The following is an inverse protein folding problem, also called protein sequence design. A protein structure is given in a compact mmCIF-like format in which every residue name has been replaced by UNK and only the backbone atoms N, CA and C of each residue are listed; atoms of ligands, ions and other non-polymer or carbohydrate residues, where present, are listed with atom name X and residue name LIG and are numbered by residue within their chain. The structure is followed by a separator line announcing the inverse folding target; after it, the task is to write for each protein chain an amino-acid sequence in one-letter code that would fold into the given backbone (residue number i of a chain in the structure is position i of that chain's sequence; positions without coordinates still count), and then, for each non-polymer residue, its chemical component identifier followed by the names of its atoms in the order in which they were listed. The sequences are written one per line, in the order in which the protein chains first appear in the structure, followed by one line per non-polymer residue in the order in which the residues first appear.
data_IF_239282388876
#
_entry.id   IF_239282388876
#
_cell.length_a   1.000
_cell.length_b   1.000
_cell.length_c   1.000
_cell.angle_alpha   90.00
_cell.angle_beta   90.00
_cell.angle_gamma   90.00
#
_symmetry.space_group_name_H-M   'P 1'
#
loop_
_entity.id
_entity.type
_entity.pdbx_description
1 polymer ?
#
# COMPACT_ATOMS: atom_id res chain seq x y z
N UNK A 1 73.27 -49.53 -79.67
CA UNK A 1 74.52 -48.74 -79.15
C UNK A 1 73.61 -48.49 -77.93
N UNK A 2 73.84 -49.17 -76.49
CA UNK A 2 73.88 -48.18 -75.49
C UNK A 2 72.16 -47.88 -75.09
N UNK A 3 71.45 -47.63 -74.01
CA UNK A 3 71.68 -48.26 -72.64
C UNK A 3 70.72 -47.76 -71.14
N UNK A 4 70.30 -48.17 -70.58
CA UNK A 4 69.70 -48.11 -69.28
C UNK A 4 67.99 -47.59 -69.34
N UNK A 5 67.12 -48.49 -68.68
CA UNK A 5 66.83 -48.42 -67.52
C UNK A 5 65.23 -49.21 -67.00
N UNK A 6 65.51 -49.00 -65.50
CA UNK A 6 64.30 -50.36 -64.88
C UNK A 6 63.16 -49.83 -64.34
N UNK A 7 62.47 -50.79 -64.32
CA UNK A 7 61.45 -51.08 -62.84
C UNK A 7 59.71 -51.50 -63.71
N UNK A 8 59.31 -52.14 -62.87
CA UNK A 8 58.55 -52.42 -61.65
C UNK A 8 57.60 -53.78 -61.52
N UNK A 9 57.56 -54.56 -60.31
CA UNK A 9 57.21 -55.82 -59.96
C UNK A 9 56.51 -55.61 -58.44
N UNK A 10 55.44 -56.01 -58.30
CA UNK A 10 54.53 -55.87 -56.75
C UNK A 10 53.20 -56.22 -57.16
N UNK A 11 52.11 -57.42 -57.24
CA UNK A 11 52.67 -59.16 -55.95
C UNK A 11 52.37 -58.03 -54.48
N UNK A 12 50.89 -58.14 -54.09
CA UNK A 12 50.76 -58.21 -52.59
C UNK A 12 49.17 -58.05 -52.08
N UNK A 13 47.86 -59.02 -52.46
CA UNK A 13 46.86 -59.37 -51.74
C UNK A 13 47.07 -59.18 -50.24
N UNK A 14 46.70 -58.40 -49.49
CA UNK A 14 46.03 -58.42 -47.84
C UNK A 14 45.96 -57.27 -47.87
N UNK A 15 44.78 -56.76 -46.39
CA UNK A 15 44.78 -55.10 -46.16
C UNK A 15 43.25 -54.72 -46.63
N UNK A 16 42.24 -56.11 -46.74
CA UNK A 16 40.60 -55.35 -47.28
C UNK A 16 39.65 -55.64 -46.15
N UNK A 17 40.30 -55.74 -44.84
CA UNK A 17 38.99 -56.13 -43.84
C UNK A 17 39.37 -55.50 -42.57
N UNK A 18 40.22 -54.35 -42.69
CA UNK A 18 40.23 -54.04 -41.10
C UNK A 18 39.73 -52.57 -41.49
N UNK A 19 39.81 -52.07 -41.96
CA UNK A 19 39.03 -50.18 -42.06
C UNK A 19 37.42 -50.22 -41.94
N UNK A 20 36.36 -51.94 -42.16
CA UNK A 20 35.35 -51.81 -41.60
C UNK A 20 34.76 -52.18 -40.03
N UNK A 21 35.52 -52.32 -39.57
CA UNK A 21 35.36 -52.75 -38.45
C UNK A 21 35.41 -51.84 -37.25
N UNK A 22 36.32 -50.41 -37.40
CA UNK A 22 37.03 -49.67 -36.50
C UNK A 22 36.02 -48.51 -36.86
N UNK A 23 35.19 -48.31 -37.63
CA UNK A 23 33.95 -46.77 -38.38
C UNK A 23 32.49 -47.71 -37.26
N UNK A 24 32.84 -49.12 -37.26
CA UNK A 24 31.57 -48.94 -36.22
C UNK A 24 31.72 -49.39 -34.68
N UNK A 25 32.64 -48.98 -34.23
CA UNK A 25 33.12 -49.01 -32.95
C UNK A 25 33.00 -47.84 -32.47
N UNK A 26 33.25 -46.97 -32.87
CA UNK A 26 33.13 -45.12 -32.64
C UNK A 26 31.62 -44.70 -33.16
N UNK A 27 31.14 -45.30 -34.19
CA UNK A 27 29.47 -44.37 -33.92
C UNK A 27 28.25 -44.89 -32.78
N UNK A 28 28.56 -45.81 -32.18
CA UNK A 28 27.55 -46.17 -31.25
C UNK A 28 28.26 -45.81 -29.36
N UNK A 29 28.77 -45.60 -29.08
CA UNK A 29 29.06 -45.26 -27.85
C UNK A 29 28.49 -43.67 -27.81
N UNK A 30 28.59 -42.84 -28.57
CA UNK A 30 28.15 -41.43 -28.42
C UNK A 30 26.48 -41.07 -28.38
N UNK A 31 25.92 -42.12 -28.68
CA UNK A 31 23.87 -42.19 -28.88
C UNK A 31 23.44 -42.43 -27.16
N UNK A 32 24.32 -42.36 -26.36
CA UNK A 32 23.41 -42.57 -24.36
C UNK A 32 23.84 -41.16 -23.77
N UNK A 33 24.23 -40.12 -24.48
CA UNK A 33 25.29 -39.13 -23.38
C UNK A 33 24.30 -37.71 -23.51
N UNK A 34 23.21 -37.68 -24.15
CA UNK A 34 22.41 -36.39 -24.43
C UNK A 34 20.81 -36.70 -24.30
N UNK A 35 20.55 -36.80 -22.83
CA UNK A 35 19.48 -36.55 -22.09
C UNK A 35 19.50 -35.30 -21.60
N UNK A 36 19.02 -34.44 -22.38
CA UNK A 36 18.97 -33.22 -22.05
C UNK A 36 18.05 -32.82 -21.09
N UNK A 37 17.87 -33.38 -19.86
CA UNK A 37 16.78 -32.74 -18.70
C UNK A 37 16.64 -31.08 -18.98
N UNK A 38 15.05 -31.30 -19.90
CA UNK A 38 14.61 -30.12 -20.00
C UNK A 38 13.67 -29.62 -18.28
N UNK A 39 14.75 -29.68 -17.50
CA UNK A 39 14.65 -29.09 -15.81
C UNK A 39 12.87 -28.02 -16.33
N UNK A 40 11.95 -27.72 -15.89
CA UNK A 40 10.73 -26.99 -16.23
C UNK A 40 11.58 -26.03 -15.29
N UNK A 41 11.95 -24.78 -15.63
CA UNK A 41 11.55 -23.89 -14.43
C UNK A 41 10.82 -23.39 -14.20
N UNK A 42 9.51 -24.03 -13.69
CA UNK A 42 8.49 -23.66 -12.71
C UNK A 42 9.22 -22.46 -12.06
N UNK A 43 9.03 -21.23 -12.08
CA UNK A 43 8.74 -19.89 -11.37
C UNK A 43 8.08 -20.38 -10.45
N UNK A 44 9.10 -20.82 -9.66
CA UNK A 44 8.42 -20.34 -8.03
C UNK A 44 8.31 -19.14 -7.61
N UNK A 45 6.95 -18.43 -7.61
CA UNK A 45 6.01 -17.29 -7.58
C UNK A 45 6.49 -17.49 -6.10
N UNK A 46 7.42 -17.08 -4.97
CA UNK A 46 7.67 -16.63 -3.92
C UNK A 46 6.25 -15.76 -3.93
N UNK A 47 5.38 -16.43 -2.91
CA UNK A 47 4.10 -15.26 -2.24
C UNK A 47 4.91 -14.50 -1.28
N UNK A 48 5.34 -13.52 -2.08
CA UNK A 48 5.97 -12.54 -0.52
C UNK A 48 4.30 -12.56 0.23
N UNK A 49 4.32 -12.77 1.56
CA UNK A 49 3.14 -12.58 2.27
C UNK A 49 2.33 -11.13 2.00
N UNK A 50 1.18 -10.76 1.42
CA UNK A 50 1.01 -9.73 1.73
C UNK A 50 1.18 -8.90 3.41
N UNK A 51 1.38 -7.73 3.85
CA UNK A 51 2.04 -7.83 5.30
C UNK A 51 0.29 -7.97 6.02
N UNK A 52 0.31 -8.82 7.04
CA UNK A 52 -0.69 -9.37 7.68
C UNK A 52 -1.34 -7.95 8.22
N UNK A 53 -2.52 -7.77 7.49
CA UNK A 53 -3.37 -6.30 8.13
C UNK A 53 -4.40 -6.73 10.13
N UNK A 54 -3.48 -5.84 10.94
CA UNK A 54 -3.74 -6.24 11.97
C UNK A 54 -5.08 -5.56 12.42
N UNK A 55 -6.46 -6.16 12.66
CA UNK A 55 -7.51 -5.43 13.00
C UNK A 55 -7.42 -4.19 14.01
N UNK A 56 -7.94 -3.51 14.02
CA UNK A 56 -7.45 -2.07 15.16
C UNK A 56 -9.31 -1.66 15.43
N UNK A 57 -9.57 -1.78 16.69
CA UNK A 57 -10.96 -0.89 17.07
C UNK A 57 -10.21 0.36 18.07
N UNK A 58 -10.73 1.51 17.84
CA UNK A 58 -10.59 2.53 18.86
C UNK A 58 -12.21 3.40 19.31
N UNK A 59 -12.25 3.41 20.30
CA UNK A 59 -13.43 3.69 21.17
C UNK A 59 -13.36 5.67 20.86
N UNK A 60 -14.32 6.50 20.85
CA UNK A 60 -14.22 7.65 21.08
C UNK A 60 -15.19 8.39 21.43
N UNK A 61 -15.32 8.31 22.74
CA UNK A 61 -16.24 9.26 23.40
C UNK A 61 -16.64 10.88 22.45
N UNK A 62 -18.39 10.80 22.98
CA UNK A 62 -18.78 12.04 22.27
C UNK A 62 -18.14 12.96 22.95
N UNK A 63 -17.77 13.21 24.60
CA UNK A 63 -16.96 14.17 25.40
C UNK A 63 -15.55 14.43 24.58
N UNK A 64 -15.24 13.54 23.31
CA UNK A 64 -13.68 13.28 22.74
C UNK A 64 -13.48 14.83 22.09
N UNK A 65 -12.52 15.62 22.58
CA UNK A 65 -12.65 16.96 22.06
C UNK A 65 -11.08 16.81 20.85
N UNK A 66 -11.95 16.75 19.58
CA UNK A 66 -10.61 17.04 18.81
C UNK A 66 -9.26 17.93 18.39
N UNK A 67 -9.96 19.21 18.88
CA UNK A 67 -9.09 20.62 19.31
C UNK A 67 -7.75 20.23 20.27
N UNK A 68 -8.31 19.44 21.33
CA UNK A 68 -7.74 18.71 22.12
C UNK A 68 -6.27 17.63 21.96
N UNK A 69 -6.29 17.31 20.45
CA UNK A 69 -5.35 16.33 19.90
C UNK A 69 -3.84 16.99 20.06
N UNK A 70 -3.21 15.79 20.84
CA UNK A 70 -1.78 16.13 20.94
C UNK A 70 -1.49 17.00 22.74
N UNK A 71 -2.55 17.76 22.79
CA UNK A 71 -2.16 18.63 24.24
C UNK A 71 -2.08 17.61 25.40
N UNK A 72 -2.08 18.22 26.71
CA UNK A 72 -1.83 17.71 27.81
C UNK A 72 -3.18 17.96 28.31
N UNK A 73 -3.96 18.80 28.19
CA UNK A 73 -5.27 19.05 28.72
C UNK A 73 -6.29 19.63 27.40
N UNK A 74 -7.82 18.96 27.63
CA UNK A 74 -8.50 19.58 26.55
C UNK A 74 -9.08 20.92 26.70
N UNK A 75 -8.67 21.69 25.22
CA UNK A 75 -8.89 22.97 25.29
C UNK A 75 -10.37 23.94 25.57
N UNK A 76 -11.08 24.85 25.62
CA UNK A 76 -12.28 25.31 25.93
C UNK A 76 -12.07 26.51 25.45
N UNK A 77 -11.82 27.40 24.74
CA UNK A 77 -12.20 28.38 24.31
C UNK A 77 -13.42 29.42 24.17
N UNK A 78 -14.20 28.48 23.80
CA UNK A 78 -15.64 28.75 23.45
C UNK A 78 -16.38 28.94 24.79
N UNK A 79 -16.01 28.14 25.97
CA UNK A 79 -16.53 28.79 27.24
C UNK A 79 -17.46 27.29 27.68
N UNK A 80 -17.85 26.48 26.85
CA UNK A 80 -18.97 25.22 27.27
C UNK A 80 -17.77 24.08 27.52
N UNK A 81 -17.05 23.90 27.99
CA UNK A 81 -16.55 22.74 28.69
C UNK A 81 -15.54 22.28 27.68
N UNK A 82 -14.35 21.64 27.90
CA UNK A 82 -13.75 21.17 26.93
C UNK A 82 -13.40 19.79 27.25
N UNK A 83 -13.94 18.52 27.31
CA UNK A 83 -14.44 17.45 27.33
C UNK A 83 -13.30 16.90 27.55
N UNK A 84 -12.55 16.16 26.77
CA UNK A 84 -11.89 15.25 26.88
C UNK A 84 -10.78 14.95 26.15
N UNK A 85 -9.87 14.55 26.08
CA UNK A 85 -8.49 14.47 25.38
C UNK A 85 -8.97 13.12 24.32
N UNK A 86 -9.20 13.48 22.69
CA UNK A 86 -9.21 12.42 21.77
C UNK A 86 -8.36 11.54 22.22
N UNK A 87 -8.68 9.87 21.83
CA UNK A 87 -7.72 8.73 21.84
C UNK A 87 -6.91 9.03 20.55
N UNK A 88 -5.96 7.97 20.51
CA UNK A 88 -5.08 8.18 19.31
C UNK A 88 -4.74 7.17 19.10
N UNK A 89 -4.52 6.76 17.96
CA UNK A 89 -3.49 5.58 16.72
C UNK A 89 -2.34 5.81 16.43
N UNK A 90 -1.33 4.94 17.20
CA UNK A 90 0.03 5.03 16.63
C UNK A 90 0.60 4.11 15.22
N UNK A 91 1.38 5.01 14.58
CA UNK A 91 1.98 3.87 13.70
C UNK A 91 3.32 4.69 13.54
N UNK A 92 4.07 3.75 12.68
CA UNK A 92 5.61 4.14 12.40
C UNK A 92 5.59 5.39 11.14
N UNK A 93 6.37 6.07 11.71
CA UNK A 93 6.21 7.74 10.40
C UNK A 93 6.70 6.81 8.73
N UNK A 94 6.32 7.81 8.08
CA UNK A 94 7.00 7.42 6.59
C UNK A 94 5.88 6.30 6.16
N UNK A 95 5.64 5.52 6.87
CA UNK A 95 4.86 3.91 6.65
C UNK A 95 4.13 4.16 5.21
N UNK A 96 3.72 5.38 4.76
CA UNK A 96 2.46 5.22 4.19
C UNK A 96 1.37 4.47 4.19
N UNK A 97 0.94 4.62 5.75
CA UNK A 97 -0.38 4.77 6.52
C UNK A 97 -0.95 5.17 5.42
N UNK A 98 -2.24 4.17 5.63
CA UNK A 98 -4.11 4.76 4.39
C UNK A 98 -4.66 4.01 5.92
N UNK A 99 -5.44 5.15 6.50
CA UNK A 99 -6.45 5.02 6.91
C UNK A 99 -7.96 4.74 6.45
N UNK A 100 -8.37 3.24 6.83
CA UNK A 100 -9.50 2.75 5.95
C UNK A 100 -10.55 2.73 6.73
N UNK A 101 -11.67 3.16 7.39
CA UNK A 101 -12.53 3.17 8.34
C UNK A 101 -13.51 1.24 7.48
N UNK A 102 -13.19 0.14 8.44
CA UNK A 102 -13.72 -0.66 7.80
C UNK A 102 -15.68 -0.86 8.81
N UNK A 103 -15.44 -0.20 9.67
CA UNK A 103 -16.74 0.29 10.52
C UNK A 103 -16.76 1.30 11.33
N UNK A 104 -17.63 2.07 11.17
CA UNK A 104 -17.96 3.18 12.44
C UNK A 104 -19.27 2.81 12.75
N UNK A 105 -19.45 2.29 13.80
CA UNK A 105 -20.55 2.15 14.32
C UNK A 105 -21.04 2.38 15.71
N UNK A 106 -22.09 3.20 16.75
CA UNK A 106 -22.68 3.34 17.89
C UNK A 106 -22.78 4.78 17.49
N UNK A 107 -23.64 5.42 18.51
CA UNK A 107 -24.51 7.10 18.57
C UNK A 107 -23.65 7.68 19.23
N UNK A 108 -23.81 9.25 19.20
CA UNK A 108 -23.22 10.54 20.33
C UNK A 108 -24.08 11.39 20.62
N UNK A 109 -24.54 12.15 21.25
CA UNK A 109 -25.38 12.98 21.77
C UNK A 109 -24.38 14.03 22.35
N UNK A 110 -24.44 14.60 21.75
CA UNK A 110 -23.33 16.37 21.34
C UNK A 110 -24.49 17.64 21.66
N UNK A 111 -25.77 17.28 21.61
CA UNK A 111 -27.28 18.60 21.35
C UNK A 111 -27.75 18.05 22.81
N UNK A 112 -28.37 18.60 23.62
CA UNK A 112 -29.47 18.11 24.83
C UNK A 112 -30.46 18.31 23.57
N UNK A 113 -31.32 16.64 23.60
CA UNK A 113 -32.67 16.64 22.75
C UNK A 113 -32.14 16.26 21.45
N UNK A 114 -30.88 15.93 21.32
CA UNK A 114 -30.83 15.76 19.54
C UNK A 114 -29.70 14.52 19.82
N UNK A 115 -29.68 13.17 20.66
CA UNK A 115 -29.49 12.34 21.19
C UNK A 115 -29.57 10.75 19.63
N UNK A 116 -28.57 10.11 19.70
CA UNK A 116 -28.61 8.92 18.96
C UNK A 116 -28.02 8.93 17.19
N UNK A 117 -27.70 9.93 16.88
CA UNK A 117 -26.82 10.60 15.89
C UNK A 117 -25.82 9.91 15.92
N UNK A 118 -25.61 8.80 14.66
CA UNK A 118 -24.20 8.33 13.72
C UNK A 118 -23.33 8.93 13.90
N UNK A 119 -21.88 8.26 13.39
CA UNK A 119 -20.50 8.91 13.24
C UNK A 119 -20.92 10.42 12.00
N UNK A 120 -21.87 9.98 11.04
CA UNK A 120 -22.14 10.62 10.19
C UNK A 120 -23.02 12.18 10.02
N UNK A 121 -22.58 12.48 11.28
CA UNK A 121 -23.30 13.44 12.29
C UNK A 121 -25.03 13.90 11.97
N UNK A 122 -25.48 15.34 11.71
CA UNK A 122 -26.90 15.38 11.97
C UNK A 122 -27.25 16.60 10.73
N UNK A 123 -27.89 16.46 10.06
CA UNK A 123 -28.48 18.04 8.96
C UNK A 123 -28.90 18.65 9.29
N UNK A 124 -29.58 18.90 10.69
CA UNK A 124 -30.16 19.82 11.73
C UNK A 124 -29.29 21.23 11.78
N UNK A 125 -27.92 21.03 11.93
CA UNK A 125 -27.31 22.68 12.00
C UNK A 125 -26.30 21.83 10.71
N UNK A 126 -25.19 23.64 10.43
CA UNK A 126 -24.22 23.21 9.88
C UNK A 126 -23.06 24.06 10.93
N UNK A 127 -21.72 23.26 10.66
CA UNK A 127 -20.83 23.26 11.30
C UNK A 127 -18.98 24.48 10.71
N UNK A 128 -19.32 25.49 11.58
CA UNK A 128 -18.11 26.56 11.13
C UNK A 128 -17.85 26.88 12.25
N UNK A 129 -16.46 25.81 12.88
CA UNK A 129 -15.77 26.08 13.72
C UNK A 129 -14.17 26.18 13.53
N UNK A 130 -14.32 26.98 14.40
CA UNK A 130 -12.52 27.92 14.29
C UNK A 130 -11.04 26.81 14.55
N UNK A 131 -10.15 27.14 14.03
CA UNK A 131 -9.34 26.69 14.54
C UNK A 131 -8.39 27.28 15.72
N UNK A 132 -7.62 26.43 16.55
CA UNK A 132 -7.30 27.05 17.79
C UNK A 132 -6.29 26.25 18.59
N UNK A 133 -5.06 26.07 19.25
CA UNK A 133 -4.11 25.32 19.97
C UNK A 133 -3.03 24.89 19.41
N UNK A 134 -2.99 25.08 17.73
CA UNK A 134 -2.52 24.53 16.28
C UNK A 134 -2.90 23.41 15.91
N UNK A 135 -4.23 23.13 16.12
CA UNK A 135 -5.25 21.88 15.36
C UNK A 135 -6.13 23.12 14.35
N UNK A 136 -6.34 22.95 13.21
CA UNK A 136 -7.37 23.49 12.46
C UNK A 136 -8.45 22.99 12.99
N UNK A 137 -9.57 23.94 12.84
CA UNK A 137 -11.13 23.88 12.69
C UNK A 137 -11.23 23.18 11.42
N UNK A 138 -12.66 23.12 11.43
CA UNK A 138 -13.70 22.56 10.12
C UNK A 138 -14.73 23.29 9.71
N UNK A 139 -15.46 23.45 9.11
CA UNK A 139 -16.48 24.07 8.15
C UNK A 139 -16.78 22.88 7.31
N UNK A 140 -18.39 22.87 7.91
CA UNK A 140 -19.46 21.87 6.90
C UNK A 140 -20.65 22.30 6.70
N UNK A 141 -21.38 22.65 5.98
CA UNK A 141 -22.62 23.46 5.47
C UNK A 141 -23.60 22.96 5.82
N UNK A 142 -23.77 21.51 5.70
CA UNK A 142 -25.10 20.68 6.14
C UNK A 142 -25.09 19.97 7.28
N UNK A 143 -23.70 19.54 7.45
CA UNK A 143 -23.74 19.02 8.82
C UNK A 143 -22.72 19.55 9.98
N UNK A 144 -23.32 18.48 10.88
CA UNK A 144 -22.92 18.95 12.72
C UNK A 144 -23.05 17.50 13.26
N UNK A 145 -22.15 17.37 14.50
CA UNK A 145 -21.59 16.08 15.26
C UNK A 145 -21.43 15.23 14.65
N UNK A 146 -20.34 15.18 13.22
CA UNK A 146 -19.76 14.01 12.90
C UNK A 146 -18.30 13.64 13.09
N UNK A 147 -18.03 12.26 13.19
CA UNK A 147 -16.84 11.92 13.26
C UNK A 147 -16.20 12.38 12.75
N UNK A 148 -14.71 12.97 13.56
CA UNK A 148 -13.51 13.60 12.58
C UNK A 148 -12.10 13.24 13.11
N UNK A 149 -11.18 12.64 12.42
CA UNK A 149 -9.80 12.65 12.69
C UNK A 149 -8.36 14.46 12.32
N UNK A 150 -7.53 14.01 13.11
CA UNK A 150 -6.47 14.73 12.90
C UNK A 150 -5.08 14.07 12.62
N UNK A 151 -4.50 14.33 11.68
CA UNK A 151 -2.62 13.35 11.57
C UNK A 151 -2.02 14.22 12.23
N UNK A 152 -1.00 13.57 13.36
CA UNK A 152 -0.02 14.50 13.98
C UNK A 152 0.93 13.87 13.84
N UNK A 153 2.42 14.44 14.05
CA UNK A 153 3.45 14.09 14.44
C UNK A 153 3.70 13.88 16.07
N UNK A 154 4.68 13.73 16.41
CA UNK A 154 5.27 13.25 18.05
C UNK A 154 5.04 15.08 18.73
N UNK A 155 5.27 15.93 18.20
CA UNK A 155 5.09 17.24 18.36
C UNK A 155 4.00 17.78 18.99
N UNK A 156 4.36 18.87 19.98
CA UNK A 156 3.44 19.24 20.75
C UNK A 156 2.69 20.33 19.67
N UNK A 157 0.88 20.17 19.88
CA UNK A 157 0.68 21.55 18.46
C UNK A 157 1.04 22.59 19.19
N UNK A 158 1.16 24.05 18.35
CA UNK A 158 1.72 25.07 18.36
C UNK A 158 0.73 26.01 18.01
N UNK A 159 0.13 27.09 19.15
CA UNK A 159 -1.25 27.82 18.73
C UNK A 159 -0.18 29.07 17.27
N UNK A 160 -1.18 29.56 16.41
CA UNK A 160 -0.57 30.05 15.17
C UNK A 160 -0.05 29.30 14.03
N UNK A 161 0.42 27.92 14.44
CA UNK A 161 0.80 27.26 12.92
C UNK A 161 -0.36 26.51 12.23
N UNK A 162 -1.93 26.49 12.94
CA UNK A 162 -3.20 25.80 12.52
C UNK A 162 -3.10 25.94 10.27
N UNK A 163 -3.22 24.83 10.30
CA UNK A 163 -2.99 24.78 8.87
C UNK A 163 -4.51 25.47 8.41
N UNK A 164 -4.72 25.52 7.29
CA UNK A 164 -6.25 26.37 6.66
C UNK A 164 -7.26 24.84 6.82
N UNK A 165 -8.60 25.62 7.22
CA UNK A 165 -9.18 24.84 7.70
C UNK A 165 -9.97 24.32 6.45
N UNK A 166 -10.50 22.58 6.47
CA UNK A 166 -11.05 21.58 5.32
C UNK A 166 -12.35 22.37 5.65
N UNK A 167 -13.12 22.20 4.23
CA UNK A 167 -14.69 22.73 4.22
C UNK A 167 -15.36 21.93 3.26
N UNK A 168 -16.50 21.32 4.13
CA UNK A 168 -17.15 20.18 3.76
C UNK A 168 -18.72 20.88 3.05
N UNK A 169 -18.84 21.11 2.06
CA UNK A 169 -20.36 21.39 1.48
C UNK A 169 -21.01 20.74 0.38
N UNK A 170 -21.03 19.14 0.80
CA UNK A 170 -21.56 18.60 -0.25
C UNK A 170 -20.10 17.79 -1.26
N UNK A 171 -18.70 18.11 -0.33
CA UNK A 171 -17.65 17.36 -1.08
C UNK A 171 -17.59 16.31 0.05
N UNK A 172 -18.53 15.43 0.92
CA UNK A 172 -18.15 14.51 1.58
C UNK A 172 -18.75 13.17 0.70
N UNK A 173 -18.65 13.30 -0.50
CA UNK A 173 -18.84 12.12 -1.55
C UNK A 173 -17.90 12.04 -2.25
N UNK A 174 -16.44 11.65 -1.06
CA UNK A 174 -14.82 11.53 -1.81
C UNK A 174 -14.81 10.19 -1.69
N UNK A 175 -13.38 9.44 -2.38
CA UNK A 175 -13.15 8.02 -2.19
C UNK A 175 -11.95 8.53 -1.35
N UNK A 176 -11.05 9.37 -1.68
CA UNK A 176 -9.59 9.33 -1.34
C UNK A 176 -9.18 11.06 -0.38
N UNK A 177 -8.58 11.55 1.01
CA UNK A 177 -8.07 12.57 0.84
C UNK A 177 -6.74 12.62 1.58
N UNK A 178 -6.21 13.45 1.31
CA UNK A 178 -4.88 13.92 1.79
C UNK A 178 -4.47 14.88 2.53
N UNK A 179 -4.86 15.06 3.82
CA UNK A 179 -4.83 15.92 5.05
C UNK A 179 -3.25 15.95 5.21
N UNK A 180 -3.24 17.55 5.74
CA UNK A 180 -2.29 18.04 5.99
C UNK A 180 -1.96 17.66 7.49
N UNK A 181 -0.89 17.54 8.43
CA UNK A 181 -0.27 17.61 9.31
C UNK A 181 -0.92 18.74 10.15
N UNK A 182 -1.79 18.37 11.40
CA UNK A 182 -2.67 19.45 11.94
C UNK A 182 -3.83 19.82 11.74
N UNK A 183 -4.53 19.24 11.14
CA UNK A 183 -5.63 19.55 9.84
C UNK A 183 -6.90 18.58 10.23
N UNK A 184 -7.56 19.16 11.12
CA UNK A 184 -8.73 18.65 10.94
C UNK A 184 -9.69 17.96 9.49
N UNK A 185 -9.75 16.90 9.35
CA UNK A 185 -10.55 16.16 8.70
C UNK A 185 -12.08 15.56 8.92
N UNK A 186 -13.27 15.72 8.17
CA UNK A 186 -14.41 14.57 8.08
C UNK A 186 -14.18 13.37 8.12
N UNK A 187 -14.30 12.45 8.86
CA UNK A 187 -14.53 10.50 8.56
C UNK A 187 -15.98 10.27 8.87
N UNK A 188 -16.97 11.10 9.45
CA UNK A 188 -17.94 10.34 9.27
C UNK A 188 -18.78 8.80 9.86
N UNK A 189 -19.40 8.33 8.43
CA UNK A 189 -20.08 7.08 8.97
C UNK A 189 -18.33 5.99 8.37
N UNK A 190 -17.14 6.82 7.61
CA UNK A 190 -16.16 6.32 6.79
C UNK A 190 -16.63 5.66 5.17
N UNK A 191 -17.98 6.72 4.71
CA UNK A 191 -18.33 6.47 3.30
C UNK A 191 -18.13 7.14 2.89
N UNK A 192 -18.43 6.94 1.77
CA UNK A 192 -19.56 8.04 0.88
C UNK A 192 -20.82 8.39 0.94
N UNK A 193 -21.22 9.10 0.90
CA UNK A 193 -22.89 9.79 1.34
C UNK A 193 -23.72 8.46 0.80
N UNK A 194 -24.66 8.38 1.59
CA UNK A 194 -25.38 6.77 0.77
C UNK A 194 -25.20 5.41 1.36
N UNK A 195 -24.39 5.98 2.31
CA UNK A 195 -23.72 4.15 2.75
C UNK A 195 -23.17 4.14 1.82
N UNK A 196 -22.18 4.58 0.60
CA UNK A 196 -21.56 3.89 -0.36
C UNK A 196 -20.19 3.55 0.04
N UNK A 197 -19.15 3.75 -1.25
CA UNK A 197 -17.62 3.39 -0.90
C UNK A 197 -16.95 3.53 0.48
N UNK A 198 -16.42 2.88 0.93
CA UNK A 198 -15.42 3.23 2.49
C UNK A 198 -14.30 4.48 1.50
N UNK A 199 -14.36 5.24 2.38
CA UNK A 199 -13.72 6.16 2.20
C UNK A 199 -11.45 6.44 2.55
N UNK A 200 -10.86 6.72 2.14
CA UNK A 200 -9.18 6.60 2.48
C UNK A 200 -8.82 7.93 2.60
N UNK A 201 -8.22 8.02 3.90
CA UNK A 201 -7.20 9.38 4.62
C UNK A 201 -5.84 8.82 4.42
N UNK A 202 -5.24 9.35 3.28
CA UNK A 202 -4.13 9.39 3.37
C UNK A 202 -3.20 9.82 4.39
N UNK A 203 -1.99 9.56 5.16
CA UNK A 203 -1.44 9.87 6.76
C UNK A 203 -0.01 10.65 5.41
N UNK A 204 -0.38 12.25 5.93
CA UNK A 204 1.21 12.76 5.53
C UNK A 204 2.25 12.59 5.92
N UNK A 205 3.43 13.16 4.66
CA UNK A 205 5.06 12.59 5.37
C UNK A 205 4.79 13.16 6.95
N UNK A 206 5.56 12.71 7.74
CA UNK A 206 6.11 13.00 8.85
C UNK A 206 5.23 12.60 10.17
N UNK A 207 4.13 11.95 9.74
CA UNK A 207 2.95 11.47 10.41
C UNK A 207 2.73 10.31 10.91
N UNK A 208 2.60 10.05 13.22
CA UNK A 208 3.01 9.01 13.52
C UNK A 208 1.44 8.71 14.67
N UNK A 209 0.93 9.70 14.41
CA UNK A 209 -0.78 9.75 15.17
C UNK A 209 -1.76 10.00 14.60
N UNK A 210 -2.82 9.23 14.71
CA UNK A 210 -4.29 9.43 14.13
C UNK A 210 -5.39 9.73 15.54
N UNK A 211 -5.47 10.55 15.46
CA UNK A 211 -6.23 11.32 16.53
C UNK A 211 -7.49 11.33 16.11
N UNK A 212 -9.03 10.81 16.96
CA UNK A 212 -10.26 10.89 16.39
C UNK A 212 -11.06 11.77 17.70
N UNK A 213 -12.11 12.18 17.37
CA UNK A 213 -12.79 12.75 18.28
C UNK A 213 -14.13 13.68 17.50
N UNK A 214 -14.77 14.98 18.26
CA UNK A 214 -15.90 15.21 17.61
C UNK A 214 -15.23 16.78 17.82
N UNK A 215 -15.37 18.09 16.58
CA UNK A 215 -15.28 19.43 16.72
C UNK A 215 -16.79 19.43 17.27
N UNK A 216 -16.87 20.41 18.30
CA UNK A 216 -18.02 21.24 19.17
C UNK A 216 -18.05 22.49 19.62
N UNK A 217 -18.27 23.65 19.61
CA UNK A 217 -18.85 24.96 19.89
C UNK A 217 -20.21 25.04 19.92
N UNK A 218 -20.35 26.19 20.52
CA UNK A 218 -21.41 27.05 21.09
C UNK A 218 -22.13 27.29 19.51
N UNK A 219 -23.36 26.13 19.53
CA UNK A 219 -24.61 26.29 17.80
C UNK A 219 -23.63 25.99 16.53
N UNK A 220 -21.97 25.00 17.19
CA UNK A 220 -21.21 24.79 16.04
C UNK A 220 -20.52 25.71 15.68
N UNK A 221 -20.29 27.00 16.18
CA UNK A 221 -20.00 28.05 15.04
C UNK A 221 -18.66 28.82 16.41
N UNK A 222 -17.49 29.36 15.61
CA UNK A 222 -16.95 30.14 16.18
C UNK A 222 -15.82 29.22 16.86
N UNK A 223 -15.45 29.25 17.86
CA UNK A 223 -14.41 29.02 19.17
C UNK A 223 -15.13 27.72 19.67
N UNK A 224 -13.84 26.59 19.52
CA UNK A 224 -14.12 25.22 20.06
C UNK A 224 -14.65 25.30 22.02
N UNK A 225 -15.01 24.11 22.45
CA UNK A 225 -15.25 23.53 23.45
C UNK A 225 -16.96 23.70 23.74
N UNK A 226 -17.41 23.44 23.37
CA UNK A 226 -18.94 22.94 23.71
C UNK A 226 -19.10 21.46 24.31
N UNK A 227 -18.75 20.68 25.46
CA UNK A 227 -18.66 19.80 25.39
C UNK A 227 -19.43 18.99 26.89
N UNK A 228 -19.60 20.31 27.59
CA UNK A 228 -20.71 20.18 28.97
C UNK A 228 -21.77 19.61 28.80
N UNK A 229 -22.64 19.65 27.66
CA UNK A 229 -23.56 18.99 27.54
C UNK A 229 -24.06 17.85 26.50
N UNK A 230 -22.54 17.21 26.65
CA UNK A 230 -22.29 15.88 26.14
C UNK A 230 -22.92 14.90 26.53
N UNK A 231 -23.59 13.54 26.49
CA UNK A 231 -24.03 13.00 27.24
C UNK A 231 -23.12 11.65 27.82
N UNK A 232 -21.58 11.29 27.20
CA UNK A 232 -21.09 10.70 27.72
C UNK A 232 -21.00 9.30 26.39
N UNK A 233 -21.80 9.78 25.21
CA UNK A 233 -22.07 8.09 24.12
C UNK A 233 -20.80 7.55 23.79
N UNK A 234 -20.70 6.74 22.81
CA UNK A 234 -19.45 6.41 21.97
C UNK A 234 -19.93 5.94 20.86
N UNK A 235 -18.67 5.98 20.42
CA UNK A 235 -18.65 5.69 18.67
C UNK A 235 -17.29 4.60 18.52
N UNK A 236 -17.45 3.61 18.28
CA UNK A 236 -16.66 2.65 18.02
C UNK A 236 -15.83 2.46 16.22
N UNK A 237 -14.89 2.61 16.24
CA UNK A 237 -14.13 3.07 15.05
C UNK A 237 -13.26 1.61 14.63
N UNK A 238 -13.66 1.23 13.85
CA UNK A 238 -12.68 -0.21 13.72
C UNK A 238 -11.75 -0.11 12.03
N UNK A 239 -10.90 -0.45 12.06
CA UNK A 239 -10.14 -0.40 10.67
C UNK A 239 -8.38 -1.56 10.69
N UNK A 240 -7.81 -1.87 9.85
CA UNK A 240 -7.29 -2.49 9.75
C UNK A 240 -5.87 -1.89 9.53
N UNK A 241 -5.12 -2.04 10.16
CA UNK A 241 -4.00 -1.62 10.19
C UNK A 241 -2.90 -2.55 9.63
N UNK A 242 -3.09 -2.48 8.40
CA UNK A 242 -1.63 -2.71 6.93
C UNK A 242 -0.90 -1.64 6.82
N UNK A 243 0.39 -1.92 7.44
CA UNK A 243 1.38 -0.83 6.79
C UNK A 243 1.37 -1.27 5.54
N UNK A 244 1.20 0.33 4.38
CA UNK A 244 1.13 0.14 2.97
C UNK A 244 2.49 -0.82 2.84
N UNK A 245 1.95 -1.93 2.12
CA UNK A 245 3.29 -3.21 1.29
C UNK A 245 4.29 -2.38 1.13
N UNK A 246 5.47 -2.95 1.36
CA UNK A 246 6.46 -1.81 0.99
C UNK A 246 6.59 -1.49 -1.10
N UNK A 247 6.53 -0.50 -0.94
CA UNK A 247 6.45 0.10 -2.93
C UNK A 247 7.01 -1.32 -3.34
N UNK A 248 6.12 -1.72 -4.09
CA UNK A 248 6.39 -3.58 -5.06
C UNK A 248 7.88 -2.92 -5.10
N UNK A 249 8.60 -4.26 -4.08
CA UNK A 249 9.94 -3.93 -4.75
C UNK A 249 10.13 -4.42 -6.18
N UNK A 250 10.81 -2.89 -6.56
CA UNK A 250 10.95 -3.41 -8.01
C UNK A 250 11.31 -4.82 -7.92
N UNK A 251 11.48 -5.68 -8.42
CA UNK A 251 11.97 -6.87 -8.75
C UNK A 251 12.94 -6.39 -9.76
N UNK A 252 14.01 -6.51 -8.94
CA UNK A 252 15.71 -5.89 -9.14
C UNK A 252 15.64 -7.17 -10.40
N UNK A 253 15.24 -7.13 -11.93
CA UNK A 253 15.85 -7.95 -12.97
C UNK A 253 16.92 -8.20 -12.45
N UNK A 254 17.06 -9.82 -12.44
CA UNK A 254 18.51 -10.06 -12.29
C UNK A 254 19.00 -9.45 -13.46
N UNK A 255 20.24 -8.55 -13.27
CA UNK A 255 20.79 -8.25 -13.82
C UNK A 255 22.20 -9.08 -14.43
N UNK A 256 22.11 -9.43 -15.51
CA UNK A 256 22.61 -10.14 -16.10
C UNK A 256 24.07 -10.27 -16.19
N UNK A 257 24.92 -10.03 -15.66
CA UNK A 257 26.22 -9.68 -16.03
C UNK A 257 26.77 -10.09 -17.08
N UNK A 258 27.40 -9.68 -17.97
CA UNK A 258 28.12 -10.12 -19.25
C UNK A 258 28.23 -11.62 -19.71
N UNK A 259 28.15 -12.82 -18.32
CA UNK A 259 28.24 -13.98 -18.24
C UNK A 259 26.58 -14.43 -18.80
N UNK A 260 25.32 -13.56 -18.64
CA UNK A 260 23.91 -14.26 -18.90
C UNK A 260 23.48 -14.05 -20.38
N UNK A 261 24.41 -13.14 -20.89
CA UNK A 261 24.23 -13.20 -22.34
C UNK A 261 24.65 -14.17 -23.19
N UNK A 262 25.69 -14.55 -22.70
CA UNK A 262 26.08 -15.77 -23.54
C UNK A 262 25.22 -16.99 -23.76
N UNK A 263 24.71 -17.22 -22.59
CA UNK A 263 23.60 -18.66 -22.18
C UNK A 263 22.16 -18.20 -23.57
N UNK A 264 22.24 -17.01 -23.90
CA UNK A 264 21.07 -16.59 -24.60
C UNK A 264 21.03 -17.03 -26.20
N UNK A 265 22.17 -16.47 -26.23
CA UNK A 265 23.24 -16.82 -27.38
C UNK A 265 23.53 -17.97 -28.18
N UNK A 266 23.67 -18.70 -27.30
CA UNK A 266 24.15 -20.12 -27.86
C UNK A 266 23.13 -20.95 -28.16
N UNK A 267 21.77 -20.88 -27.16
CA UNK A 267 20.35 -20.99 -27.35
C UNK A 267 19.73 -21.41 -29.13
N UNK A 268 19.92 -19.44 -29.39
CA UNK A 268 19.65 -19.33 -30.72
C UNK A 268 20.30 -19.87 -32.20
N UNK A 269 21.66 -19.96 -31.70
CA UNK A 269 22.70 -20.44 -32.40
C UNK A 269 22.47 -21.75 -32.97
N UNK A 270 21.95 -22.85 -31.86
CA UNK A 270 21.53 -24.54 -31.73
C UNK A 270 20.22 -24.74 -32.58
N UNK A 271 19.36 -23.86 -31.99
CA UNK A 271 18.51 -23.76 -33.44
C UNK A 271 18.35 -23.77 -34.74
N UNK A 272 19.23 -22.89 -34.84
CA UNK A 272 19.28 -22.22 -35.97
C UNK A 272 20.17 -23.70 -37.20
N UNK A 273 21.17 -24.09 -36.23
CA UNK A 273 22.26 -25.13 -37.14
C UNK A 273 20.79 -26.26 -37.47
N UNK A 274 19.82 -26.57 -36.45
CA UNK A 274 19.14 -27.53 -36.60
C UNK A 274 18.42 -27.49 -37.84
N UNK A 275 18.18 -26.47 -38.24
CA UNK A 275 16.92 -26.03 -39.33
C UNK A 275 17.44 -26.13 -40.43
N UNK A 276 18.60 -25.71 -40.22
CA UNK A 276 19.77 -25.92 -41.89
C UNK A 276 19.97 -27.70 -42.10
N UNK A 277 20.05 -27.90 -41.25
CA UNK A 277 20.23 -29.88 -41.58
C UNK A 277 18.93 -30.59 -42.00
N UNK A 278 17.98 -29.72 -41.63
CA UNK A 278 16.45 -30.55 -42.36
C UNK A 278 16.38 -29.84 -43.72
N UNK A 279 17.15 -29.02 -44.08
CA UNK A 279 16.55 -28.05 -45.72
C UNK A 279 17.81 -29.05 -46.70
N UNK A 280 18.87 -30.04 -46.12
CA UNK A 280 19.60 -30.56 -47.34
C UNK A 280 19.11 -31.64 -47.38
N UNK A 281 18.03 -32.73 -46.93
CA UNK A 281 18.16 -34.37 -46.60
C UNK A 281 16.81 -34.23 -47.62
N UNK A 282 16.09 -33.10 -48.50
CA UNK A 282 15.18 -32.77 -49.39
C UNK A 282 15.37 -32.89 -50.80
#
# INVERSE_FOLDING_TARGET
MSILSVGHLGSGRLIGNLAQEIDFMFANRWRRALIWVALPFTLLSIMIPDASAVPRTVTVSDTSNIIGAGHSVAPSPGGGGGGTLPPVFTFAANSGFVFRPSSVVGTTSLTPGYDGVNGEGSGAFSTNISSYGGISGIIDTNRSGFLVGVFLDDSEPVAGTEPARLSFASPENFTTLAPLLLQTFFIGDGKTDGGGVTQSFAAPLGATRLFFGFADAPNYTGLPGAFVDNSGRSISVSFDDSTGGSPPTAVALPVFGPAGIVLLCMGLLCAAAVRQRRQRMH
#
